data_IF_904368109403
#
_entry.id   IF_904368109403
#
_cell.length_a   1.000
_cell.length_b   1.000
_cell.length_c   1.000
_cell.angle_alpha   90.00
_cell.angle_beta   90.00
_cell.angle_gamma   90.00
#
_symmetry.space_group_name_H-M   'P 1'
#
loop_
_entity.id
_entity.type
_entity.pdbx_description
1 polymer ?
#
# COMPACT_ATOMS: atom_id res chain seq x y z
N UNK A 1 -0.65 -10.17 26.10
CA UNK A 1 -1.05 -9.25 25.40
C UNK A 1 -1.78 -10.21 24.33
N UNK A 2 -2.80 -9.51 23.73
CA UNK A 2 -3.64 -9.92 22.17
C UNK A 2 -2.54 -9.98 21.13
N UNK A 3 -2.79 -11.02 19.74
CA UNK A 3 -2.13 -11.07 18.84
C UNK A 3 -2.36 -10.58 17.97
N UNK A 4 -1.05 -10.21 17.02
CA UNK A 4 -1.24 -8.67 16.21
C UNK A 4 -1.90 -9.25 15.02
N UNK A 5 -1.63 -10.61 14.74
CA UNK A 5 -1.97 -10.84 13.30
C UNK A 5 -2.58 -12.24 14.25
N UNK A 6 -3.87 -12.73 13.14
CA UNK A 6 -5.15 -13.79 13.07
C UNK A 6 -4.06 -14.98 13.47
N UNK A 7 -3.92 -15.81 14.50
CA UNK A 7 -3.17 -16.94 14.88
C UNK A 7 -4.00 -18.19 14.18
N UNK A 8 -4.86 -17.96 13.61
CA UNK A 8 -5.76 -19.22 12.98
C UNK A 8 -5.39 -18.84 11.14
N UNK A 9 -4.30 -17.97 11.07
CA UNK A 9 -3.91 -18.49 9.75
C UNK A 9 -3.73 -19.46 8.41
N UNK A 10 -4.20 -20.48 8.07
CA UNK A 10 -4.18 -21.76 7.36
C UNK A 10 -2.20 -21.22 5.99
N UNK A 11 -1.30 -20.88 6.85
CA UNK A 11 -0.26 -20.55 6.70
C UNK A 11 0.25 -21.28 5.25
N UNK A 12 0.31 -22.71 5.73
CA UNK A 12 0.34 -23.31 4.42
C UNK A 12 0.13 -23.17 2.96
N UNK A 13 -1.38 -23.61 3.38
CA UNK A 13 -2.33 -22.90 2.29
C UNK A 13 -1.86 -21.56 1.35
N UNK A 14 -2.03 -20.78 2.01
CA UNK A 14 -1.36 -19.00 1.58
C UNK A 14 0.37 -19.31 0.84
N UNK A 15 0.60 -19.81 1.30
CA UNK A 15 2.54 -20.15 0.53
C UNK A 15 1.81 -20.81 -0.60
N UNK A 16 1.06 -21.78 -0.35
CA UNK A 16 1.44 -22.60 -1.65
C UNK A 16 0.62 -21.88 -2.80
N UNK A 17 -0.84 -21.25 -2.19
CA UNK A 17 -1.44 -20.34 -3.27
C UNK A 17 -0.32 -19.25 -4.03
N UNK A 18 0.38 -18.67 -3.29
CA UNK A 18 1.50 -17.35 -3.28
C UNK A 18 2.38 -18.45 -4.79
N UNK A 19 2.81 -19.49 -4.05
CA UNK A 19 3.82 -19.76 -5.34
C UNK A 19 3.49 -19.88 -6.15
N UNK A 20 1.97 -20.70 -6.23
CA UNK A 20 1.30 -21.21 -7.88
C UNK A 20 0.83 -19.82 -8.88
N UNK A 21 0.76 -18.95 -8.16
CA UNK A 21 -0.07 -17.42 -9.07
C UNK A 21 0.63 -16.62 -9.11
N UNK A 22 2.02 -16.33 -8.28
CA UNK A 22 2.49 -15.41 -7.64
C UNK A 22 1.82 -13.84 -7.15
N UNK A 23 0.47 -14.69 -6.75
CA UNK A 23 0.11 -13.46 -5.75
C UNK A 23 -1.32 -14.52 -5.14
N UNK A 24 -1.79 -13.86 -3.75
CA UNK A 24 -2.90 -14.48 -3.27
C UNK A 24 -3.25 -13.10 -2.28
N UNK A 25 -4.68 -13.81 -1.98
CA UNK A 25 -5.57 -12.52 -1.16
C UNK A 25 -5.94 -13.33 0.26
N UNK A 26 -5.49 -12.81 1.09
CA UNK A 26 -5.44 -13.07 3.00
C UNK A 26 -6.51 -12.82 3.18
N UNK A 27 -7.64 -13.28 3.76
CA UNK A 27 -9.09 -12.74 4.63
C UNK A 27 -8.22 -13.00 5.63
N UNK A 28 -9.06 -12.07 7.10
CA UNK A 28 -8.99 -11.77 8.40
C UNK A 28 -7.34 -11.68 8.60
N UNK A 29 -6.13 -11.15 7.95
CA UNK A 29 -4.58 -11.26 8.16
C UNK A 29 -4.79 -10.92 9.83
N UNK A 30 -4.91 -9.50 10.58
CA UNK A 30 -4.91 -9.03 11.38
C UNK A 30 -5.82 -9.64 12.67
N UNK A 31 -5.70 -9.85 13.49
CA UNK A 31 -6.43 -9.94 14.70
C UNK A 31 -7.64 -9.07 14.82
N UNK A 32 -9.10 -9.53 14.79
CA UNK A 32 -10.17 -8.37 14.80
C UNK A 32 -9.95 -7.03 15.36
N UNK A 33 -9.44 -7.03 16.62
CA UNK A 33 -9.94 -6.25 17.46
C UNK A 33 -8.28 -4.81 16.87
N UNK A 34 -7.26 -5.23 16.36
CA UNK A 34 -6.31 -4.37 15.63
C UNK A 34 -6.41 -4.04 14.15
N UNK A 35 -7.26 -4.91 13.52
CA UNK A 35 -7.76 -4.39 12.18
C UNK A 35 -8.78 -3.12 12.60
N UNK A 36 -9.81 -3.26 13.40
CA UNK A 36 -10.84 -2.37 13.74
C UNK A 36 -10.47 -1.30 14.48
N UNK A 37 -9.45 -1.21 15.05
CA UNK A 37 -8.39 -0.09 15.78
C UNK A 37 -7.90 0.67 14.66
N UNK A 38 -7.29 0.23 13.77
CA UNK A 38 -6.11 0.68 12.42
C UNK A 38 -7.16 1.66 11.78
N UNK A 39 -8.22 0.73 11.14
CA UNK A 39 -8.82 1.46 10.65
C UNK A 39 -9.67 2.75 11.58
N UNK A 40 -9.93 2.82 12.45
CA UNK A 40 -10.25 4.00 13.28
C UNK A 40 -9.57 4.82 13.20
N UNK A 41 -8.63 4.74 13.41
CA UNK A 41 -7.24 5.46 14.38
C UNK A 41 -6.82 6.16 12.56
N UNK A 42 -7.15 5.52 11.28
CA UNK A 42 -6.56 5.72 9.79
C UNK A 42 -7.81 6.86 9.56
N UNK A 43 -9.01 6.60 9.89
CA UNK A 43 -10.11 7.80 9.67
C UNK A 43 -10.48 9.25 10.47
N UNK A 44 -9.27 9.12 10.98
CA UNK A 44 -9.05 10.62 11.90
C UNK A 44 -7.43 10.96 11.36
N UNK A 45 -6.94 10.42 10.36
CA UNK A 45 -5.09 11.44 10.19
C UNK A 45 -4.99 12.13 9.14
N UNK A 46 -4.28 13.24 9.57
CA UNK A 46 -3.64 14.28 8.68
C UNK A 46 -3.42 13.59 7.25
N UNK A 47 -3.86 13.82 6.17
CA UNK A 47 -3.26 13.32 5.03
C UNK A 47 -2.43 14.23 4.43
N UNK A 48 -1.60 13.40 3.65
CA UNK A 48 -0.61 14.10 2.82
C UNK A 48 -1.24 13.75 1.48
N UNK A 49 -1.20 14.36 0.51
CA UNK A 49 -1.75 14.04 -1.12
C UNK A 49 -0.31 13.96 -1.73
N UNK A 50 0.12 12.86 -2.32
CA UNK A 50 0.86 12.30 -3.04
C UNK A 50 0.79 12.45 -4.30
N UNK A 51 0.90 13.01 -5.44
CA UNK A 51 0.51 12.90 -6.53
C UNK A 51 1.70 13.22 -7.62
N UNK A 52 2.12 12.82 -9.09
CA UNK A 52 2.87 12.99 -10.05
C UNK A 52 2.78 14.25 -10.81
N UNK A 53 4.03 14.69 -11.30
CA UNK A 53 4.27 16.40 -11.58
C UNK A 53 5.25 15.85 -11.95
N UNK A 54 5.32 16.38 -13.25
CA UNK A 54 6.38 16.03 -14.72
C UNK A 54 7.54 15.52 -14.46
N UNK A 55 6.87 14.27 -14.53
CA UNK A 55 7.68 12.80 -14.59
C UNK A 55 8.27 12.52 -12.63
N UNK A 56 7.97 13.48 -11.75
CA UNK A 56 8.49 13.55 -10.24
C UNK A 56 7.28 13.06 -9.39
N UNK A 57 7.30 12.32 -8.50
CA UNK A 57 6.44 12.07 -7.30
C UNK A 57 6.63 14.17 -6.38
N UNK A 58 5.62 14.26 -5.94
CA UNK A 58 5.30 15.33 -5.81
C UNK A 58 4.16 15.20 -4.39
N UNK A 59 4.72 15.87 -2.96
CA UNK A 59 3.82 15.73 -1.76
C UNK A 59 3.19 17.20 -1.85
N UNK A 60 1.97 17.02 -1.38
CA UNK A 60 1.63 18.48 -0.69
C UNK A 60 0.89 17.47 0.78
N UNK A 61 1.58 18.78 1.22
CA UNK A 61 1.52 18.12 3.24
C UNK A 61 -0.29 18.44 3.80
N UNK A 62 -0.92 17.82 4.26
CA UNK A 62 -1.96 18.02 4.86
C UNK A 62 -1.95 19.33 5.79
N UNK A 63 -1.05 19.71 6.25
CA UNK A 63 -0.74 21.72 6.82
C UNK A 63 -1.32 22.66 6.03
N UNK A 64 -0.41 21.98 4.59
CA UNK A 64 -0.47 22.90 3.54
C UNK A 64 -2.11 23.04 2.70
N UNK A 65 -2.52 21.55 2.61
CA UNK A 65 -3.91 21.55 2.44
C UNK A 65 -4.73 21.90 3.04
N UNK A 66 -4.58 22.07 4.62
CA UNK A 66 -5.57 22.60 5.53
C UNK A 66 -5.46 23.80 5.47
N UNK A 67 -4.70 24.51 4.66
CA UNK A 67 -4.63 26.38 4.71
C UNK A 67 -4.93 26.74 3.29
N UNK A 68 -4.98 26.16 2.53
CA UNK A 68 -5.53 26.19 1.17
C UNK A 68 -5.63 24.51 0.65
N UNK A 69 -6.98 24.92 0.45
CA UNK A 69 -8.02 23.19 0.63
C UNK A 69 -8.18 22.84 -1.08
N UNK A 70 -8.02 24.21 -2.23
CA UNK A 70 -8.09 24.20 -3.29
C UNK A 70 -6.78 23.70 -4.02
N UNK A 71 -5.78 23.64 -3.16
CA UNK A 71 -4.42 22.98 -3.51
C UNK A 71 -4.12 21.72 -3.92
N UNK A 72 -5.06 20.86 -2.82
CA UNK A 72 -5.82 19.38 -3.65
C UNK A 72 -5.89 18.79 -4.81
N UNK A 73 -7.21 20.02 -4.98
CA UNK A 73 -7.57 20.01 -6.21
C UNK A 73 -6.73 19.95 -7.30
N UNK A 74 -6.18 21.33 -7.24
CA UNK A 74 -5.57 21.56 -8.37
C UNK A 74 -4.19 20.35 -8.78
N UNK A 75 -3.93 20.17 -7.93
CA UNK A 75 -2.66 18.67 -7.90
C UNK A 75 -3.28 18.03 -8.46
N UNK A 76 -4.90 17.26 -8.16
CA UNK A 76 -5.01 15.91 -8.19
C UNK A 76 -5.26 16.00 -9.68
N UNK A 77 -6.27 17.25 -10.42
CA UNK A 77 -6.27 17.78 -11.78
C UNK A 77 -5.31 17.93 -12.63
N UNK A 78 -4.00 17.99 -12.45
CA UNK A 78 -2.99 17.90 -12.41
C UNK A 78 -2.36 17.17 -13.04
N UNK A 79 -1.99 16.08 -12.14
CA UNK A 79 -1.75 14.40 -12.12
C UNK A 79 -2.43 14.11 -12.88
N UNK A 80 -4.27 13.95 -13.51
CA UNK A 80 -4.46 13.84 -14.19
C UNK A 80 -4.51 14.01 -15.38
N UNK A 81 -4.14 15.27 -15.75
CA UNK A 81 -4.20 15.97 -17.10
C UNK A 81 -2.86 15.98 -17.67
N UNK A 82 -1.93 14.67 -16.85
CA UNK A 82 -0.48 14.84 -17.33
C UNK A 82 -0.78 13.90 -18.98
N UNK A 83 0.30 13.58 -19.55
CA UNK A 83 0.23 12.32 -20.88
C UNK A 83 1.66 11.37 -20.39
N UNK A 84 2.16 11.84 -19.47
CA UNK A 84 2.78 10.22 -19.25
C UNK A 84 2.13 9.29 -18.84
N UNK A 85 3.07 7.73 -18.94
CA UNK A 85 1.58 6.52 -18.39
C UNK A 85 2.21 6.30 -17.08
N UNK A 86 3.23 6.25 -16.45
CA UNK A 86 2.92 6.56 -14.98
C UNK A 86 2.49 7.67 -14.58
N UNK A 87 1.14 7.97 -13.40
CA UNK A 87 0.73 8.95 -12.99
C UNK A 87 -0.12 8.85 -11.93
N UNK A 88 -0.32 9.32 -10.96
CA UNK A 88 -1.18 8.83 -9.88
C UNK A 88 -1.28 10.37 -9.00
N UNK A 89 -2.54 10.18 -8.10
CA UNK A 89 -3.03 11.28 -7.23
C UNK A 89 -3.43 10.22 -6.11
N UNK A 90 -3.16 10.36 -4.89
CA UNK A 90 -3.75 9.49 -3.85
C UNK A 90 -3.12 10.19 -2.66
N UNK A 91 -4.58 10.15 -1.35
CA UNK A 91 -3.77 10.61 0.35
C UNK A 91 -2.87 9.24 0.71
N UNK A 92 -1.93 9.58 1.22
CA UNK A 92 -0.83 8.79 1.99
C UNK A 92 -0.61 9.41 3.39
N UNK A 93 0.32 8.34 3.91
CA UNK A 93 1.18 9.00 4.74
C UNK A 93 2.41 7.74 4.79
N UNK A 94 3.51 8.44 4.28
CA UNK A 94 4.55 7.40 4.37
C UNK A 94 6.01 7.32 5.81
N UNK A 95 5.50 6.71 6.64
CA UNK A 95 5.59 6.30 7.61
C UNK A 95 7.03 5.87 7.85
N UNK A 96 7.80 5.42 7.04
CA UNK A 96 8.79 5.26 6.90
C UNK A 96 10.00 6.46 7.12
N UNK A 97 9.51 7.54 5.98
CA UNK A 97 9.88 8.69 5.72
C UNK A 97 9.25 9.88 6.76
N UNK A 98 8.19 9.47 7.36
CA UNK A 98 7.74 10.21 8.79
C UNK A 98 9.17 10.01 9.67
N UNK A 99 9.38 8.72 9.94
CA UNK A 99 10.36 8.31 10.97
C UNK A 99 11.29 9.11 10.81
N UNK A 100 12.20 8.69 9.46
CA UNK A 100 13.42 9.60 9.27
C UNK A 100 13.24 11.36 9.37
N UNK A 101 12.22 11.73 9.04
CA UNK A 101 11.89 13.16 8.90
C UNK A 101 11.42 13.56 10.43
N UNK A 102 11.24 12.30 11.51
CA UNK A 102 10.75 12.93 12.84
C UNK A 102 9.36 13.68 12.58
N UNK A 103 8.46 13.44 11.77
CA UNK A 103 7.33 13.93 11.23
C UNK A 103 6.25 13.56 12.67
N UNK A 104 5.28 14.10 13.09
CA UNK A 104 4.56 13.80 13.93
C UNK A 104 3.30 12.60 13.29
N UNK A 105 2.97 11.33 13.64
CA UNK A 105 2.47 10.56 13.48
C UNK A 105 1.52 9.91 14.21
N UNK A 106 0.70 9.21 13.98
CA UNK A 106 -0.25 8.80 15.43
C UNK A 106 0.94 7.02 15.78
N UNK A 107 1.22 7.52 17.14
CA UNK A 107 1.78 6.66 17.65
C UNK A 107 2.02 4.87 16.99
N UNK A 108 0.40 4.82 17.04
CA UNK A 108 0.11 3.35 16.51
C UNK A 108 0.23 2.70 15.53
N UNK A 109 0.08 3.68 14.36
CA UNK A 109 1.02 3.61 12.96
C UNK A 109 2.48 3.31 12.99
N UNK A 110 2.88 4.01 13.64
CA UNK A 110 4.72 3.72 14.20
C UNK A 110 4.98 2.37 14.57
N UNK A 111 4.58 1.90 15.82
CA UNK A 111 4.19 0.97 16.28
C UNK A 111 3.83 -0.81 15.17
N UNK A 112 3.09 -0.20 14.36
CA UNK A 112 2.74 -0.95 13.13
C UNK A 112 3.73 -1.22 12.36
N UNK A 113 4.46 -0.10 11.97
CA UNK A 113 6.22 0.25 10.83
C UNK A 113 6.84 -1.13 11.85
N UNK A 114 7.05 -0.88 13.81
CA UNK A 114 8.07 -1.38 14.25
C UNK A 114 7.88 -2.96 14.20
N UNK A 115 5.99 -3.68 14.61
CA UNK A 115 5.92 -4.78 14.37
C UNK A 115 6.21 -5.51 12.78
N UNK A 116 6.05 -4.70 11.85
CA UNK A 116 5.86 -5.62 10.90
C UNK A 116 7.62 -5.52 10.81
N UNK A 117 8.67 -4.76 11.29
CA UNK A 117 10.32 -5.05 11.54
C UNK A 117 10.74 -5.81 12.52
N UNK A 118 9.69 -6.55 12.97
CA UNK A 118 10.23 -7.82 13.96
C UNK A 118 10.85 -9.10 13.77
N UNK A 119 11.45 -9.79 14.47
CA UNK A 119 11.97 -11.21 14.03
C UNK A 119 10.79 -12.11 13.90
N UNK A 120 9.98 -11.97 14.39
CA UNK A 120 8.91 -12.91 14.87
C UNK A 120 7.98 -12.55 13.24
N UNK A 121 7.64 -11.45 12.86
CA UNK A 121 7.24 -10.72 11.57
C UNK A 121 7.66 -10.96 10.71
N UNK A 122 8.90 -10.65 10.09
CA UNK A 122 9.78 -11.58 9.30
C UNK A 122 9.43 -12.97 9.05
N UNK A 123 9.44 -13.80 10.71
CA UNK A 123 9.61 -15.05 10.25
C UNK A 123 8.33 -15.70 9.51
N UNK A 124 6.91 -14.90 9.90
CA UNK A 124 6.03 -15.27 9.21
C UNK A 124 5.64 -15.09 7.87
N UNK A 125 6.37 -13.47 7.25
CA UNK A 125 6.22 -13.20 5.89
C UNK A 125 6.86 -13.99 5.24
N UNK A 126 8.26 -14.66 5.64
CA UNK A 126 8.87 -15.73 5.02
C UNK A 126 8.54 -17.23 5.14
N UNK A 127 7.41 -17.48 5.95
CA UNK A 127 6.56 -18.72 5.88
C UNK A 127 6.03 -18.28 4.97
N UNK A 128 5.52 -17.56 4.80
CA UNK A 128 4.27 -17.05 3.58
C UNK A 128 4.85 -17.13 1.94
N UNK A 129 6.23 -16.45 1.88
CA UNK A 129 6.70 -16.08 0.91
C UNK A 129 7.72 -16.59 0.02
N UNK A 130 7.95 -18.15 1.59
CA UNK A 130 9.04 -19.10 1.19
C UNK A 130 10.74 -17.46 0.31
N UNK A 131 10.90 -16.34 1.16
CA UNK A 131 11.56 -15.71 0.88
C UNK A 131 11.99 -15.27 2.51
N UNK A 132 13.47 -15.40 2.49
CA UNK A 132 14.07 -14.94 3.65
C UNK A 132 15.60 -13.82 3.37
N UNK A 133 15.40 -13.59 1.67
CA UNK A 133 16.53 -12.31 1.84
C UNK A 133 16.15 -10.64 1.80
N UNK A 134 14.92 -10.57 2.08
CA UNK A 134 14.65 -9.46 2.36
C UNK A 134 15.09 -8.99 4.15
N UNK A 135 15.49 -7.88 3.85
CA UNK A 135 15.78 -7.27 4.96
C UNK A 135 14.94 -6.05 6.24
N UNK A 136 14.02 -5.56 5.09
CA UNK A 136 13.07 -4.36 5.79
C UNK A 136 11.79 -4.46 5.57
N UNK A 137 10.50 -4.60 6.03
CA UNK A 137 9.34 -4.12 5.36
C UNK A 137 8.96 -2.76 5.29
N UNK A 138 9.06 -2.78 4.52
CA UNK A 138 7.89 -0.72 4.35
C UNK A 138 6.79 -0.51 4.39
N UNK A 139 6.31 0.27 4.79
CA UNK A 139 4.81 0.55 5.48
C UNK A 139 4.38 2.23 4.73
N UNK A 140 3.55 2.30 3.75
CA UNK A 140 2.78 3.54 4.42
C UNK A 140 1.07 3.15 4.27
N UNK A 141 0.15 4.54 4.89
CA UNK A 141 -0.98 4.58 5.25
C UNK A 141 -1.53 5.12 3.99
N UNK A 142 -2.74 4.75 3.17
CA UNK A 142 -3.25 5.22 2.05
C UNK A 142 -4.51 5.25 2.36
N UNK A 143 -5.01 6.45 1.84
CA UNK A 143 -6.86 6.82 1.40
C UNK A 143 -6.69 6.98 0.28
N UNK A 144 -7.93 5.79 -0.72
CA UNK A 144 -8.36 6.48 -2.09
C UNK A 144 -9.38 7.66 -2.11
N UNK A 145 -9.59 8.84 -2.14
CA UNK A 145 -10.58 9.11 -2.28
C UNK A 145 -11.15 9.64 -3.69
N UNK A 146 -12.72 9.89 -4.27
CA UNK A 146 -12.95 10.38 -5.57
C UNK A 146 -12.09 11.00 -5.86
N UNK A 147 -11.97 10.54 -7.25
CA UNK A 147 -10.93 10.57 -8.37
C UNK A 147 -9.38 10.62 -8.35
N UNK A 148 -8.71 9.65 -6.85
CA UNK A 148 -7.72 8.97 -6.70
C UNK A 148 -7.36 7.92 -7.34
N UNK A 149 -6.32 7.88 -8.28
CA UNK A 149 -5.89 6.93 -8.86
C UNK A 149 -3.67 6.24 -8.13
N UNK A 150 -3.63 5.50 -9.01
CA UNK A 150 -2.66 5.19 -9.45
C UNK A 150 -2.34 4.26 -10.75
N UNK A 151 -1.54 4.54 -11.79
CA UNK A 151 -1.63 4.14 -13.46
C UNK A 151 -0.73 3.13 -13.09
N UNK A 152 -0.93 2.01 -14.24
CA UNK A 152 0.26 1.22 -14.53
C UNK A 152 1.76 0.92 -14.19
N UNK A 153 2.17 0.30 -13.46
CA UNK A 153 3.29 0.62 -12.76
C UNK A 153 3.93 -0.86 -12.60
N UNK A 154 5.41 -1.54 -12.08
CA UNK A 154 5.66 -2.45 -11.71
C UNK A 154 6.62 -2.95 -10.50
N UNK A 155 6.88 -1.34 -9.43
CA UNK A 155 7.42 -1.23 -8.31
C UNK A 155 8.78 -1.44 -8.34
N UNK A 156 9.22 -1.67 -9.57
CA UNK A 156 10.68 -1.62 -9.90
C UNK A 156 11.40 -0.15 -9.02
N UNK A 157 12.29 -0.22 -8.56
CA UNK A 157 13.03 0.91 -7.94
C UNK A 157 14.90 0.24 -8.11
N UNK A 158 15.74 0.56 -8.98
CA UNK A 158 16.84 0.61 -8.87
C UNK A 158 17.95 0.59 -7.58
N UNK A 159 17.34 1.60 -6.55
CA UNK A 159 17.81 1.76 -5.18
C UNK A 159 17.63 0.36 -4.11
N UNK A 160 16.31 -0.52 -4.68
CA UNK A 160 15.57 -1.29 -3.86
C UNK A 160 15.59 -2.22 -4.09
N UNK A 161 15.83 -3.70 -3.82
CA UNK A 161 15.73 -5.09 -4.19
C UNK A 161 14.40 -5.51 -3.59
N UNK A 162 13.02 -5.08 -4.21
CA UNK A 162 11.90 -5.60 -3.64
C UNK A 162 11.15 -6.73 -4.17
N UNK A 163 11.12 -7.90 -3.00
CA UNK A 163 10.77 -9.18 -3.40
C UNK A 163 9.34 -8.99 -3.43
N UNK A 164 8.21 -8.88 -2.74
CA UNK A 164 7.37 -8.41 -2.64
C UNK A 164 6.76 -7.02 -2.15
N UNK A 165 5.30 -6.88 -2.79
CA UNK A 165 4.55 -5.97 -2.36
C UNK A 165 3.20 -6.59 -1.88
N UNK A 166 2.83 -5.63 -1.07
CA UNK A 166 1.22 -5.90 0.04
C UNK A 166 0.92 -4.82 0.21
N UNK A 167 -0.85 -4.93 -0.08
CA UNK A 167 -1.71 -4.05 0.14
C UNK A 167 -3.12 -4.98 1.43
N UNK A 168 -3.02 -4.21 2.70
CA UNK A 168 -3.60 -4.65 3.79
C UNK A 168 -4.70 -3.42 3.83
N UNK A 169 -5.86 -4.08 3.05
CA UNK A 169 -6.97 -3.25 3.24
C UNK A 169 -7.56 -3.27 4.40
N UNK A 170 -7.97 -1.93 4.98
CA UNK A 170 -8.90 -2.27 5.72
C UNK A 170 -10.54 -1.06 5.26
N UNK A 171 -10.55 -1.42 3.95
CA UNK A 171 -12.07 -0.73 3.38
C UNK A 171 -13.34 -1.36 4.05
N UNK A 172 -14.06 -1.05 4.70
CA UNK A 172 -15.41 -1.70 4.76
C UNK A 172 -16.41 -1.46 3.99
N UNK A 173 -16.98 -2.55 3.12
CA UNK A 173 -18.41 -2.23 2.46
C UNK A 173 -17.94 -1.99 1.18
N UNK A 174 -16.59 -1.95 0.61
CA UNK A 174 -16.96 -1.23 -0.58
C UNK A 174 -16.88 -2.44 -1.84
N UNK A 175 -17.45 -1.42 -2.76
CA UNK A 175 -17.99 -2.11 -3.83
C UNK A 175 -17.17 -1.92 -5.28
N UNK A 176 -16.86 -3.14 -6.07
CA UNK A 176 -16.30 -3.43 -7.30
C UNK A 176 -16.71 -2.05 -8.39
N UNK A 177 -17.68 -1.79 -8.00
CA UNK A 177 -18.04 0.02 -8.97
C UNK A 177 -17.65 1.17 -8.82
N UNK A 178 -17.31 1.19 -7.60
CA UNK A 178 -16.50 2.20 -7.34
C UNK A 178 -14.70 2.58 -7.41
N UNK A 179 -14.68 1.32 -8.51
CA UNK A 179 -13.38 2.05 -8.52
C UNK A 179 -12.30 1.68 -7.24
N UNK A 180 -10.97 1.82 -7.60
CA UNK A 180 -9.99 1.77 -6.19
C UNK A 180 -9.73 0.76 -6.30
N UNK A 181 -9.89 -0.21 -6.79
CA UNK A 181 -9.71 -1.90 -7.19
C UNK A 181 -8.26 -1.76 -7.39
N UNK A 182 -7.51 -2.82 -7.00
CA UNK A 182 -5.66 -3.45 -7.48
C UNK A 182 -5.88 -4.28 -8.72
N UNK A 183 -5.62 -3.79 -9.74
CA UNK A 183 -5.40 -4.77 -11.14
C UNK A 183 -4.26 -5.67 -10.78
N UNK A 184 -4.00 -6.62 -11.60
CA UNK A 184 -2.93 -7.50 -11.78
C UNK A 184 -2.77 -7.86 -12.87
N UNK A 185 -1.32 -7.62 -13.60
CA UNK A 185 -1.08 -8.36 -15.40
C UNK A 185 -0.42 -8.60 -15.54
N UNK A 186 -0.33 -9.78 -16.68
CA UNK A 186 0.88 -10.39 -17.39
C UNK A 186 1.88 -9.60 -17.90
N UNK A 187 2.84 -10.04 -18.33
CA UNK A 187 3.99 -9.37 -18.81
C UNK A 187 3.09 -8.82 -20.39
N UNK A 188 2.64 -9.27 -20.82
CA UNK A 188 1.79 -9.63 -22.13
C UNK A 188 0.79 -7.73 -22.59
N UNK A 189 0.34 -7.54 -20.62
CA UNK A 189 -0.69 -6.91 -20.55
C UNK A 189 -2.18 -7.22 -20.38
N UNK A 190 -2.41 -8.07 -19.65
CA UNK A 190 -3.89 -9.20 -20.02
C UNK A 190 -3.93 -9.00 -18.37
N UNK A 191 -5.40 -8.34 -17.88
CA UNK A 191 -5.74 -8.26 -16.61
C UNK A 191 -5.78 -10.02 -16.24
N UNK A 192 -4.86 -10.25 -15.36
CA UNK A 192 -4.77 -11.32 -14.76
C UNK A 192 -5.43 -11.71 -13.50
N UNK A 193 -6.09 -10.85 -12.81
CA UNK A 193 -6.55 -11.04 -11.49
C UNK A 193 -7.46 -9.01 -11.48
N UNK A 194 -8.20 -8.94 -10.32
CA UNK A 194 -8.75 -7.91 -10.21
C UNK A 194 -8.93 -8.42 -8.61
N UNK A 195 -8.55 -7.03 -7.94
CA UNK A 195 -8.83 -7.16 -6.20
C UNK A 195 -9.47 -6.39 -5.86
N UNK A 196 -10.88 -6.70 -5.49
CA UNK A 196 -11.78 -5.33 -5.04
C UNK A 196 -11.61 -5.21 -3.23
N UNK A 197 -11.22 -4.10 -2.89
CA UNK A 197 -10.76 -3.85 -1.34
C UNK A 197 -11.39 -4.30 -0.55
N UNK A 198 -11.36 -5.04 0.87
CA UNK A 198 -12.30 -5.56 1.50
C UNK A 198 -11.34 -5.47 3.17
N UNK A 199 -12.59 -5.48 3.61
CA UNK A 199 -12.18 -5.19 5.33
C UNK A 199 -10.99 -6.06 5.80
N UNK A 200 -9.85 -5.95 6.55
CA UNK A 200 -8.94 -6.77 7.17
C UNK A 200 -8.62 -7.90 6.04
N UNK A 201 -8.35 -7.42 4.67
CA UNK A 201 -7.67 -8.28 3.87
C UNK A 201 -6.34 -8.19 3.34
N UNK A 202 -4.95 -8.83 3.13
CA UNK A 202 -3.85 -8.43 2.72
C UNK A 202 -4.02 -9.39 1.36
N UNK A 203 -3.55 -8.61 0.07
CA UNK A 203 -3.36 -8.92 -1.05
C UNK A 203 -1.73 -8.82 -0.69
N UNK A 204 -1.29 -9.82 -1.30
CA UNK A 204 0.38 -10.30 -1.24
C UNK A 204 0.39 -10.24 -2.52
N UNK A 205 1.33 -10.00 -3.98
CA UNK A 205 2.31 -10.36 -4.73
C UNK A 205 3.86 -10.23 -4.43
N UNK A 206 4.38 -11.05 -5.86
CA UNK A 206 5.45 -11.12 -6.07
C UNK A 206 5.95 -9.97 -7.19
N UNK A 207 7.56 -9.52 -6.66
CA UNK A 207 7.87 -8.50 -7.89
C UNK A 207 8.66 -8.61 -8.61
N UNK A 208 9.22 -7.80 -9.38
CA UNK A 208 7.91 -6.98 -10.27
C UNK A 208 7.11 -7.55 -10.92
N UNK A 209 6.01 -6.84 -11.01
CA UNK A 209 4.74 -7.07 -11.29
C UNK A 209 3.95 -5.99 -11.55
N UNK A 210 3.12 -6.08 -12.96
CA UNK A 210 2.45 -4.72 -13.68
C UNK A 210 0.99 -4.68 -13.07
N UNK A 211 1.15 -3.07 -12.20
CA UNK A 211 -0.55 -3.72 -11.50
C UNK A 211 -0.94 -2.10 -11.52
N UNK A 212 -2.06 -1.59 -11.59
CA UNK A 212 -2.53 -0.25 -11.26
C UNK A 212 -3.44 -0.36 -9.74
N UNK A 213 -4.19 0.78 -9.69
CA UNK A 213 -5.03 1.35 -8.59
C UNK A 213 -6.15 1.73 -9.74
N UNK A 214 -7.09 1.21 -10.09
CA UNK A 214 -8.35 1.93 -10.55
C UNK A 214 -9.01 3.51 -10.16
N UNK A 215 -9.05 4.25 -10.76
CA UNK A 215 -9.72 5.73 -10.58
C UNK A 215 -11.01 5.29 -9.37
N UNK A 216 -10.91 6.00 -8.40
CA UNK A 216 -12.30 5.91 -7.76
C UNK A 216 -12.91 6.65 -8.29
N UNK A 217 -14.28 6.48 -8.77
CA UNK A 217 -15.46 7.16 -9.17
C UNK A 217 -16.36 8.34 -8.06
N UNK A 218 -16.84 9.05 -8.26
CA UNK A 218 -17.25 10.58 -7.86
C UNK A 218 -18.26 9.65 -6.70
N UNK A 219 -19.09 10.39 -6.20
CA UNK A 219 -20.43 9.84 -4.93
C UNK A 219 -20.24 8.28 -4.10
N UNK A 220 -18.66 7.66 -4.16
CA UNK A 220 -18.53 6.56 -3.50
C UNK A 220 -19.01 6.53 -1.83
N UNK A 221 -19.55 5.33 -1.39
CA UNK A 221 -20.00 5.34 0.05
C UNK A 221 -18.66 4.69 0.67
N UNK A 222 -17.99 5.09 1.92
CA UNK A 222 -17.03 4.79 2.55
C UNK A 222 -15.52 4.94 2.36
N UNK A 223 -14.75 4.22 3.03
CA UNK A 223 -13.11 5.01 2.80
C UNK A 223 -12.62 3.60 2.58
N UNK A 224 -11.94 4.37 1.36
CA UNK A 224 -10.62 3.14 0.75
C UNK A 224 -9.30 3.42 0.90
N UNK A 225 -9.33 2.75 2.29
CA UNK A 225 -8.10 2.70 3.51
C UNK A 225 -7.32 1.46 3.13
N UNK A 226 -5.86 1.47 3.21
CA UNK A 226 -4.70 0.30 3.15
C UNK A 226 -3.95 0.71 3.73
N UNK A 227 -2.81 -0.20 4.57
CA UNK A 227 -1.52 -0.27 4.65
C UNK A 227 -0.87 -1.43 3.58
N UNK A 228 -0.09 -0.01 2.68
CA UNK A 228 0.83 -0.77 1.51
C UNK A 228 2.44 -0.81 1.64
N UNK A 229 2.99 -1.59 1.30
CA UNK A 229 4.40 -1.89 1.18
C UNK A 229 5.37 -2.60 0.47
N UNK A 230 6.39 -2.84 0.93
CA UNK A 230 7.08 -3.88 0.44
C UNK A 230 8.13 -4.51 1.21
N UNK A 231 8.16 -5.74 1.24
CA UNK A 231 9.43 -6.63 1.40
C UNK A 231 10.64 -6.34 0.85
N UNK A 232 11.63 -5.62 1.30
CA UNK A 232 13.04 -5.71 0.48
C UNK A 232 14.19 -5.47 0.84
N UNK A 233 14.87 -5.72 0.41
CA UNK A 233 16.42 -5.55 0.56
C UNK A 233 16.91 -4.26 -0.44
N UNK A 234 17.37 -3.26 0.98
CA UNK A 234 18.50 -2.02 0.00
C UNK A 234 19.91 -2.68 -1.11
N UNK A 235 19.73 -2.66 -1.92
CA UNK A 235 20.70 -2.43 -3.06
C UNK A 235 22.26 -2.17 -2.09
N UNK A 236 23.26 -3.12 -1.81
CA UNK A 236 24.73 -2.77 -1.98
C UNK A 236 24.85 -1.42 -2.70
N UNK A 237 24.95 -0.13 -1.92
CA UNK A 237 25.47 1.27 -2.41
C UNK A 237 26.52 0.68 -3.97
N UNK A 238 26.59 0.78 -5.09
CA UNK A 238 27.67 0.48 -5.71
C UNK A 238 28.77 2.02 -5.05
N UNK A 239 29.42 1.59 -4.79
CA UNK A 239 30.93 2.04 -4.64
C UNK A 239 31.03 2.42 -5.98
N UNK A 240 30.56 3.73 -6.76
CA UNK A 240 31.10 3.94 -8.27
C UNK A 240 31.88 5.45 -7.78
N UNK A 241 33.02 5.00 -7.70
CA UNK A 241 34.41 5.79 -7.75
C UNK A 241 33.84 7.57 -8.71
#
# INVERSE_FOLDING_TARGET
MLPFINPELPCAEIASKLAAQDYVVIKDFLAPAVASHLQQLMLQQPWDLAFSQSRKGQILRAADIAKNPQREQQASAQAWAEQESFRFSYHNIDLVKACIEKRPVAPDLIALLEIFNTPAYHALMAQLTGCSDFTRISAQATWYRPGDFLTLHNDFVHEEQRFFAYVLSLSDRWQASYGGLLHLFDEQGNERAKVVPQFNCLTLFKTPQQHLVSKVIDNTAGARLAITGWLSKPNPVSNSQ
#
